data_IF_681417010347
#
_entry.id   IF_681417010347
#
_cell.length_a   1.000
_cell.length_b   1.000
_cell.length_c   1.000
_cell.angle_alpha   90.00
_cell.angle_beta   90.00
_cell.angle_gamma   90.00
#
_symmetry.space_group_name_H-M   'P 1'
#
loop_
_entity.id
_entity.type
_entity.pdbx_description
1 polymer ?
#
# COMPACT_ATOMS: atom_id res chain seq x y z
N UNK A 1 -5.05 -14.84 0.17
CA UNK A 1 -5.13 -13.11 -0.61
C UNK A 1 -6.04 -13.07 -1.12
N UNK A 2 -6.83 -11.77 -0.40
CA UNK A 2 -8.24 -11.56 -0.69
C UNK A 2 -8.25 -9.69 -0.98
N UNK A 3 -9.00 -9.74 -2.11
CA UNK A 3 -8.89 -8.67 -2.91
C UNK A 3 -9.81 -7.10 -1.95
N UNK A 4 -9.33 -6.14 -1.66
CA UNK A 4 -10.03 -5.29 -0.57
C UNK A 4 -9.86 -4.08 -1.56
N UNK A 5 -9.23 -3.16 -2.25
CA UNK A 5 -9.70 -2.09 -2.56
C UNK A 5 -10.20 -0.98 -1.90
N UNK A 6 -9.71 -0.45 -1.06
CA UNK A 6 -9.87 0.53 0.00
C UNK A 6 -9.17 1.53 -0.30
N UNK A 7 -9.39 3.27 -0.35
CA UNK A 7 -8.17 4.02 -0.08
C UNK A 7 -8.33 3.97 1.58
N UNK A 8 -6.64 4.29 1.97
CA UNK A 8 -6.28 4.30 3.18
C UNK A 8 -5.33 5.31 3.51
N UNK A 9 -4.88 5.60 5.19
CA UNK A 9 -4.19 6.41 5.31
C UNK A 9 -2.89 5.40 5.57
N UNK A 10 -1.83 6.23 5.39
CA UNK A 10 -0.05 5.80 5.44
C UNK A 10 0.32 7.32 6.01
N UNK A 11 1.34 6.88 7.34
CA UNK A 11 2.44 7.40 7.41
C UNK A 11 3.58 7.22 7.28
N UNK A 12 4.47 8.43 6.68
CA UNK A 12 5.81 8.18 6.30
C UNK A 12 6.52 8.07 7.00
N UNK A 13 8.12 7.45 7.40
CA UNK A 13 8.95 8.13 8.34
C UNK A 13 9.53 9.71 7.80
N UNK A 14 10.44 10.22 7.88
CA UNK A 14 11.32 11.50 7.53
C UNK A 14 12.06 10.74 6.35
N UNK A 15 12.45 9.44 6.35
CA UNK A 15 13.28 8.82 5.31
C UNK A 15 12.47 8.11 4.38
N UNK A 16 11.69 8.74 4.33
CA UNK A 16 10.03 8.31 3.20
C UNK A 16 9.85 6.60 3.42
N UNK A 17 10.24 5.86 4.13
CA UNK A 17 9.83 4.63 4.69
C UNK A 17 8.25 4.53 5.37
N UNK A 18 7.78 2.89 4.93
CA UNK A 18 6.17 2.97 5.61
C UNK A 18 6.27 2.62 6.58
N UNK A 19 5.77 3.47 7.57
CA UNK A 19 5.38 3.41 9.20
C UNK A 19 4.21 3.00 9.84
N UNK A 20 3.05 3.40 8.89
CA UNK A 20 1.92 3.15 9.45
C UNK A 20 1.10 2.93 8.84
N UNK A 21 -0.26 2.27 8.76
CA UNK A 21 -1.80 2.15 7.57
C UNK A 21 -2.42 2.10 9.01
N UNK A 22 -3.62 3.09 8.32
CA UNK A 22 -4.94 3.53 8.98
C UNK A 22 -5.66 2.66 8.37
N UNK A 23 -6.59 1.49 8.31
CA UNK A 23 -7.36 0.42 8.02
C UNK A 23 -8.66 0.24 9.18
N UNK A 24 -10.17 0.35 8.24
CA UNK A 24 -10.99 0.40 9.00
C UNK A 24 -11.10 1.03 10.54
N UNK A 25 -10.74 2.07 10.87
CA UNK A 25 -10.43 2.91 11.75
C UNK A 25 -9.48 2.60 12.86
N UNK A 26 -8.89 1.61 12.51
CA UNK A 26 -7.74 1.22 13.00
C UNK A 26 -6.44 1.40 13.02
N UNK A 27 -5.18 1.99 13.77
CA UNK A 27 -3.79 1.78 12.88
C UNK A 27 -3.39 0.76 13.03
N UNK A 28 -2.45 0.23 12.04
CA UNK A 28 -1.33 -1.21 12.15
C UNK A 28 0.15 -0.41 11.68
N UNK A 29 1.11 -0.40 12.74
CA UNK A 29 2.66 -0.59 12.82
C UNK A 29 3.18 -1.38 11.37
N UNK A 30 3.91 -0.80 11.03
CA UNK A 30 4.33 -1.14 9.85
C UNK A 30 5.63 -1.79 10.20
N UNK A 31 6.03 -3.26 10.30
CA UNK A 31 7.23 -3.98 10.72
C UNK A 31 8.04 -3.82 9.88
N UNK A 32 7.92 -4.10 8.72
CA UNK A 32 8.53 -4.04 7.28
C UNK A 32 7.76 -4.56 6.28
N UNK A 33 8.57 -3.87 5.05
CA UNK A 33 8.50 -4.45 3.94
C UNK A 33 8.73 -5.79 3.48
N UNK A 34 8.24 -6.81 2.97
CA UNK A 34 8.88 -8.04 2.52
C UNK A 34 8.62 -7.49 0.99
N UNK A 35 7.96 -7.01 0.32
CA UNK A 35 8.29 -6.88 -1.32
C UNK A 35 7.99 -5.41 -1.88
N UNK A 36 8.69 -5.18 -2.91
CA UNK A 36 8.35 -4.04 -3.14
C UNK A 36 8.60 -3.89 -4.71
N UNK A 37 7.31 -3.81 -5.91
CA UNK A 37 7.31 -3.94 -7.37
C UNK A 37 6.83 -2.24 -7.81
N UNK A 38 7.34 -2.15 -9.04
CA UNK A 38 6.62 -1.20 -9.98
C UNK A 38 5.71 -2.05 -10.63
N UNK A 39 4.20 -1.29 -10.53
CA UNK A 39 3.36 -1.36 -11.62
C UNK A 39 2.77 -0.38 -12.71
N UNK A 40 3.66 -1.10 -14.30
CA UNK A 40 3.75 0.28 -14.84
C UNK A 40 2.56 0.52 -15.62
N UNK A 41 0.95 -0.21 -14.49
CA UNK A 41 0.12 0.56 -15.66
C UNK A 41 -0.26 0.20 -16.95
N UNK A 42 -1.66 0.46 -16.92
CA UNK A 42 -2.05 0.25 -18.72
C UNK A 42 -2.00 1.68 -18.84
N UNK A 43 -0.91 2.11 -19.31
CA UNK A 43 -0.42 3.51 -19.92
C UNK A 43 -1.46 4.10 -21.05
N UNK A 44 -1.94 2.91 -21.88
CA UNK A 44 -2.12 3.33 -23.14
C UNK A 44 -3.92 3.35 -22.89
N UNK A 45 -4.65 3.04 -22.04
CA UNK A 45 -5.37 3.36 -20.90
C UNK A 45 -6.07 4.62 -20.07
N UNK A 46 -4.78 5.27 -19.74
CA UNK A 46 -4.75 6.26 -18.92
C UNK A 46 -4.50 6.38 -17.45
N UNK A 47 -4.06 4.38 -17.18
CA UNK A 47 -3.85 4.07 -15.89
C UNK A 47 -2.41 4.79 -15.29
N UNK A 48 -2.44 5.45 -14.43
CA UNK A 48 -0.82 5.58 -13.87
C UNK A 48 0.28 4.75 -13.50
N UNK A 49 1.17 4.59 -13.36
CA UNK A 49 1.88 3.43 -13.00
C UNK A 49 1.89 4.10 -11.54
N UNK A 50 2.42 2.83 -10.41
CA UNK A 50 2.39 2.61 -9.43
C UNK A 50 3.19 2.24 -8.70
N UNK A 51 3.49 2.11 -7.48
CA UNK A 51 4.22 1.59 -6.67
C UNK A 51 3.60 0.60 -5.97
N UNK A 52 3.62 -1.18 -5.89
CA UNK A 52 3.21 -2.19 -5.00
C UNK A 52 4.35 -2.24 -3.69
N UNK A 53 3.65 -2.29 -2.36
CA UNK A 53 4.36 -3.12 -1.54
C UNK A 53 3.64 -3.78 -1.09
N UNK A 54 4.46 -5.29 -0.46
CA UNK A 54 4.24 -6.47 0.85
C UNK A 54 4.49 -5.83 1.38
N UNK A 55 3.66 -5.71 2.73
CA UNK A 55 3.86 -5.19 4.23
C UNK A 55 3.75 -6.07 5.12
N UNK A 56 4.11 -6.55 6.28
CA UNK A 56 4.35 -6.93 7.35
C UNK A 56 3.20 -5.74 8.14
N UNK A 57 1.90 -5.98 8.67
CA UNK A 57 1.46 -4.35 9.64
C UNK A 57 1.13 -5.49 10.66
N UNK A 58 1.15 -5.29 11.97
CA UNK A 58 1.08 -5.93 13.18
C UNK A 58 0.50 -7.44 12.67
N UNK A 59 -0.89 -7.98 12.90
CA UNK A 59 -1.18 -9.50 12.69
C UNK A 59 -1.17 -9.53 11.11
N UNK A 60 -1.31 -8.56 10.24
CA UNK A 60 -1.64 -8.48 8.64
C UNK A 60 -0.31 -8.77 8.22
N UNK A 61 -0.81 -9.12 6.54
CA UNK A 61 0.17 -8.85 5.49
C UNK A 61 -0.90 -8.26 4.71
N UNK A 62 -0.36 -7.46 4.13
CA UNK A 62 -0.98 -6.65 3.26
C UNK A 62 -0.38 -5.87 1.81
N UNK A 63 -1.15 -5.90 1.19
CA UNK A 63 -0.72 -5.04 -0.57
C UNK A 63 -1.11 -3.91 -0.51
N UNK A 64 -0.58 -2.97 -0.54
CA UNK A 64 -0.61 -1.36 -0.46
C UNK A 64 0.02 -1.03 -1.90
N UNK A 65 -0.63 -0.24 -2.82
CA UNK A 65 -0.59 0.80 -3.80
C UNK A 65 -0.50 1.93 -3.54
N UNK A 66 0.41 2.78 -4.01
CA UNK A 66 0.37 4.26 -4.04
C UNK A 66 0.54 4.53 -5.91
N UNK A 67 0.13 5.64 -6.23
CA UNK A 67 0.08 5.87 -7.57
C UNK A 67 0.91 7.08 -7.87
N UNK A 68 1.99 7.24 -8.97
CA UNK A 68 2.58 7.58 -9.36
C UNK A 68 2.05 9.52 -9.06
N UNK A 69 2.26 10.51 -8.76
CA UNK A 69 2.06 11.68 -8.99
C UNK A 69 1.01 11.97 -8.00
N UNK A 70 0.23 10.78 -7.18
CA UNK A 70 -0.77 10.61 -6.39
C UNK A 70 -0.33 11.16 -5.44
N UNK A 71 -1.23 10.97 -4.41
CA UNK A 71 -1.31 11.45 -2.64
C UNK A 71 -1.74 9.96 -2.03
N UNK A 72 -2.69 9.25 -2.97
CA UNK A 72 -3.79 8.24 -2.80
C UNK A 72 -3.22 7.34 -2.60
N UNK A 73 -3.22 6.02 -1.02
CA UNK A 73 -2.85 5.08 -0.98
C UNK A 73 -3.91 3.97 -0.74
N UNK A 74 -3.47 2.97 -1.60
CA UNK A 74 -4.88 1.84 -1.58
C UNK A 74 -4.36 0.42 -1.01
N UNK A 75 -5.33 -0.35 0.01
CA UNK A 75 -5.18 -1.30 0.72
C UNK A 75 -5.85 -2.33 -0.74
N UNK A 76 -5.06 -2.53 -0.90
CA UNK A 76 -4.63 -3.80 -2.53
C UNK A 76 -5.72 -4.90 -2.19
N UNK A 77 -4.59 -5.62 -1.25
CA UNK A 77 -5.34 -7.35 -1.01
C UNK A 77 -4.70 -7.29 0.44
N UNK A 78 -5.39 -8.38 1.59
CA UNK A 78 -5.32 -8.85 2.41
C UNK A 78 -4.87 -10.23 2.51
N UNK A 79 -3.67 -10.86 3.22
CA UNK A 79 -3.21 -12.20 3.70
C UNK A 79 -4.45 -12.95 4.39
N UNK A 80 -5.24 -13.54 4.40
CA UNK A 80 -6.07 -14.53 4.98
C UNK A 80 -5.05 -15.43 5.92
#
# INVERSE_FOLDING_TARGET
MKAVQQTITVSLTAAGELQRMVWAGRAYPVQGVLDQWRYGGRWWLGEAPRTCYLVQAGELIAELHHEDGGKIWWLARLVD
#
